data_IF_387880655307
#
_entry.id   IF_387880655307
#
_cell.length_a   1.000
_cell.length_b   1.000
_cell.length_c   1.000
_cell.angle_alpha   90.00
_cell.angle_beta   90.00
_cell.angle_gamma   90.00
#
_symmetry.space_group_name_H-M   'P 1'
#
loop_
_entity.id
_entity.type
_entity.pdbx_description
1 polymer ?
#
# COMPACT_ATOMS: atom_id res chain seq x y z
N UNK A 1 2.62 -12.16 9.99
CA UNK A 1 3.49 -11.33 10.25
C UNK A 1 3.07 -9.89 10.08
N UNK A 2 2.78 -9.15 10.83
CA UNK A 2 1.98 -7.65 9.87
C UNK A 2 2.90 -6.85 9.39
N UNK A 3 4.32 -6.50 9.99
CA UNK A 3 5.26 -5.53 9.19
C UNK A 3 5.72 -6.07 7.64
N UNK A 4 5.31 -5.85 6.68
CA UNK A 4 5.50 -5.46 5.60
C UNK A 4 6.84 -4.66 4.74
N UNK A 5 7.47 -4.01 5.81
CA UNK A 5 8.33 -3.03 5.57
C UNK A 5 10.16 -3.21 4.23
N UNK A 6 9.91 -2.84 3.71
CA UNK A 6 10.90 -3.29 2.28
C UNK A 6 10.07 -4.09 1.43
N UNK A 7 8.85 -4.35 1.69
CA UNK A 7 8.14 -5.67 0.48
C UNK A 7 7.37 -4.84 -0.61
N UNK A 8 7.12 -5.36 -1.86
CA UNK A 8 6.36 -4.90 -2.99
C UNK A 8 5.33 -5.88 -2.56
N UNK A 9 3.91 -4.91 -2.86
CA UNK A 9 2.74 -4.89 -2.40
C UNK A 9 2.06 -4.72 -3.61
N UNK A 10 0.70 -5.60 -3.78
CA UNK A 10 -0.67 -4.87 -4.57
C UNK A 10 -1.66 -4.81 -3.76
N UNK A 11 -2.43 -4.29 -4.06
CA UNK A 11 -4.15 -3.89 -3.66
C UNK A 11 -4.99 -3.08 -4.24
N UNK A 12 -5.80 -2.67 -3.58
CA UNK A 12 -6.58 -1.85 -4.74
C UNK A 12 -6.70 -0.40 -3.37
N UNK A 13 -6.76 0.96 -3.96
CA UNK A 13 -6.41 1.93 -2.43
C UNK A 13 -8.15 2.20 -3.06
N UNK A 14 -8.54 2.66 -2.06
CA UNK A 14 -10.05 2.88 -1.55
C UNK A 14 -11.20 2.00 -2.40
N UNK A 15 -10.60 0.75 -2.63
CA UNK A 15 -11.80 -0.64 -2.95
C UNK A 15 -11.47 -0.55 -4.36
N UNK A 16 -10.63 0.68 -5.44
CA UNK A 16 -11.27 0.33 -6.48
C UNK A 16 -10.12 0.87 -7.90
N UNK A 17 -9.01 1.33 -7.23
CA UNK A 17 -7.70 2.14 -7.85
C UNK A 17 -6.43 0.78 -7.98
N UNK A 18 -6.34 -0.30 -8.48
CA UNK A 18 -4.92 -0.94 -8.39
C UNK A 18 -4.02 -0.21 -8.43
N UNK A 19 -3.33 -0.67 -7.30
CA UNK A 19 -1.81 -0.40 -6.99
C UNK A 19 -0.96 -1.35 -6.52
N UNK A 20 0.10 -1.28 -6.75
CA UNK A 20 1.89 -1.75 -7.02
C UNK A 20 2.92 -0.61 -6.20
N UNK A 21 3.43 -0.90 -5.44
CA UNK A 21 4.35 -0.08 -5.00
C UNK A 21 5.85 -0.89 -3.63
N UNK A 22 5.73 -0.48 -3.56
CA UNK A 22 7.10 -1.06 -1.99
C UNK A 22 6.65 -0.55 -0.95
N UNK A 23 6.60 -1.40 0.58
CA UNK A 23 6.31 -0.43 1.35
C UNK A 23 7.35 0.18 2.33
N UNK A 24 7.12 1.32 2.56
CA UNK A 24 7.96 2.03 3.20
C UNK A 24 7.58 2.31 4.61
N UNK A 25 6.51 1.86 4.87
CA UNK A 25 6.33 1.67 6.69
C UNK A 25 5.08 1.28 6.73
N UNK A 26 5.15 0.35 7.62
CA UNK A 26 4.08 -0.15 8.13
C UNK A 26 4.15 0.04 9.51
N UNK A 27 2.54 0.47 10.09
CA UNK A 27 2.37 0.74 11.42
C UNK A 27 1.16 0.01 11.64
N UNK A 28 1.26 -0.09 13.43
CA UNK A 28 0.13 -0.21 14.19
C UNK A 28 -0.85 0.93 14.33
N UNK A 29 -2.12 0.77 13.97
CA UNK A 29 -3.01 1.89 14.22
C UNK A 29 -3.24 2.16 15.68
N UNK A 30 -3.69 3.76 16.33
CA UNK A 30 -4.73 3.01 17.57
C UNK A 30 -6.05 2.11 17.56
N UNK A 31 -6.21 1.25 18.38
CA UNK A 31 -7.15 0.21 18.33
C UNK A 31 -7.02 -0.33 17.87
N UNK A 32 -6.06 -1.34 16.87
CA UNK A 32 -5.06 -2.50 16.54
C UNK A 32 -5.20 -2.66 15.38
N UNK A 33 -5.48 -1.71 14.34
CA UNK A 33 -5.43 -1.81 12.66
C UNK A 33 -4.12 -1.37 12.34
N UNK A 34 -3.66 -2.71 11.11
CA UNK A 34 -2.54 -2.53 10.55
C UNK A 34 -2.45 -0.82 9.53
N UNK A 35 -1.87 -0.23 9.02
CA UNK A 35 -1.40 0.39 7.99
C UNK A 35 -0.36 0.37 7.21
N UNK A 36 -0.04 0.29 5.75
CA UNK A 36 1.02 0.17 5.83
C UNK A 36 1.15 1.64 4.11
N UNK A 37 2.52 2.06 3.88
CA UNK A 37 2.55 3.50 3.58
C UNK A 37 3.26 3.02 1.91
N UNK A 38 2.49 2.87 1.03
CA UNK A 38 3.42 2.48 -0.22
C UNK A 38 3.48 3.30 -1.00
N UNK A 39 4.97 3.38 -1.26
CA UNK A 39 5.39 4.48 -2.40
C UNK A 39 5.39 3.36 -3.84
N UNK A 40 4.47 4.13 -5.00
CA UNK A 40 3.94 3.11 -5.70
C UNK A 40 5.00 3.44 -6.76
N UNK A 41 4.97 2.30 -7.73
CA UNK A 41 5.89 2.10 -8.79
C UNK A 41 5.74 3.24 -10.10
N UNK A 42 4.44 3.04 -10.02
CA UNK A 42 3.96 3.83 -11.25
C UNK A 42 2.96 4.36 -10.16
N UNK A 43 2.81 5.93 -10.94
CA UNK A 43 1.95 6.73 -9.93
C UNK A 43 0.62 6.55 -10.77
N UNK A 44 -0.21 6.93 -9.96
CA UNK A 44 -1.65 7.02 -10.47
C UNK A 44 -2.48 8.38 -10.38
N UNK A 45 -3.24 8.43 -10.97
CA UNK A 45 -4.47 9.25 -10.94
C UNK A 45 -5.70 9.21 -10.74
N UNK A 46 -5.83 10.13 -9.46
CA UNK A 46 -7.45 10.15 -8.39
C UNK A 46 -7.74 11.03 -8.33
N UNK A 47 -9.32 11.25 -9.24
CA UNK A 47 -10.09 12.21 -8.70
C UNK A 47 -9.25 13.67 -9.36
N UNK A 48 -8.19 13.56 -10.88
CA UNK A 48 -7.52 15.08 -11.07
C UNK A 48 -6.18 14.90 -10.41
N UNK A 49 -5.82 14.31 -9.48
CA UNK A 49 -4.63 14.35 -8.82
C UNK A 49 -3.70 13.05 -9.08
N UNK A 50 -2.33 13.37 -9.00
CA UNK A 50 -1.64 12.23 -9.52
C UNK A 50 -0.62 12.27 -8.14
N UNK A 51 -0.89 10.68 -7.57
CA UNK A 51 -0.84 10.25 -6.91
C UNK A 51 0.83 9.23 -6.58
N UNK A 52 2.37 8.98 -6.19
CA UNK A 52 3.31 8.44 -5.73
C UNK A 52 3.30 7.44 -4.75
N UNK A 53 2.03 7.93 -3.71
CA UNK A 53 2.23 6.81 -2.46
C UNK A 53 0.84 7.26 -2.38
N UNK A 54 0.11 5.94 -1.22
CA UNK A 54 -0.87 5.50 -0.80
C UNK A 54 -0.44 4.97 0.31
N UNK A 55 -1.48 5.19 1.35
CA UNK A 55 -1.68 4.42 2.41
C UNK A 55 -3.02 3.00 2.42
N UNK A 56 -2.67 1.86 2.35
CA UNK A 56 -3.59 1.13 2.51
C UNK A 56 -3.57 0.32 3.73
N UNK A 57 -4.89 -0.26 4.16
CA UNK A 57 -5.06 -0.89 5.28
C UNK A 57 -4.44 -2.51 5.17
N UNK A 58 -4.09 -3.20 6.08
CA UNK A 58 -3.63 -4.52 6.16
C UNK A 58 -4.27 -5.59 4.66
N UNK A 59 -5.52 -5.70 5.07
CA UNK A 59 -6.38 -6.51 4.93
C UNK A 59 -6.73 -5.96 3.02
N UNK A 60 -6.21 -4.70 2.18
CA UNK A 60 -6.89 -4.58 1.51
C UNK A 60 -5.42 -4.77 0.64
N UNK A 61 -4.26 -5.36 1.33
CA UNK A 61 -3.16 -5.96 0.15
C UNK A 61 -3.78 -7.13 0.14
N UNK A 62 -3.32 -7.50 -1.36
CA UNK A 62 -3.51 -8.85 -2.20
C UNK A 62 -2.26 -9.82 -2.27
N UNK A 63 -1.27 -9.25 -2.81
CA UNK A 63 -0.18 -9.70 -2.52
C UNK A 63 1.20 -8.93 -1.98
N UNK A 64 2.13 -10.21 -1.64
CA UNK A 64 3.31 -9.29 -1.22
C UNK A 64 4.70 -10.31 -1.35
N UNK A 65 5.25 -9.56 -2.18
CA UNK A 65 6.68 -10.14 -2.89
C UNK A 65 7.88 -9.52 -2.31
N UNK A 66 8.74 -10.73 -2.54
CA UNK A 66 10.39 -9.26 -2.18
C UNK A 66 10.93 -8.83 -2.57
N UNK A 67 10.53 -9.11 -4.24
CA UNK A 67 11.21 -7.82 -5.62
C UNK A 67 9.82 -8.53 -6.31
N UNK A 68 10.05 -7.52 -7.17
CA UNK A 68 9.20 -7.11 -8.33
C UNK A 68 9.38 -8.78 -9.46
#
# INVERSE_FOLDING_TARGET
>A
MWNLENMYVSGKYMGEFPITGKVRLSRVKYGGGISHHIELIIPIEIYGSIRDSVILDHREIETVRDNI
#
